data_IF_571115103225
#
_entry.id   IF_571115103225
#
_cell.length_a   1.000
_cell.length_b   1.000
_cell.length_c   1.000
_cell.angle_alpha   90.00
_cell.angle_beta   90.00
_cell.angle_gamma   90.00
#
_symmetry.space_group_name_H-M   'P 1'
#
loop_
_entity.id
_entity.type
_entity.pdbx_description
1 polymer ?
#
# COMPACT_ATOMS: atom_id res chain seq x y z
N UNK A 1 -6.13 7.65 7.83
CA UNK A 1 -4.82 7.63 7.37
C UNK A 1 -4.57 8.34 6.23
N UNK A 2 -5.46 9.11 5.31
CA UNK A 2 -5.26 9.87 4.05
C UNK A 2 -3.66 10.38 3.88
N UNK A 3 -3.10 10.51 2.97
CA UNK A 3 -1.70 10.92 2.52
C UNK A 3 -0.78 11.17 3.34
N UNK A 4 -0.18 10.60 4.62
CA UNK A 4 0.25 10.71 5.54
C UNK A 4 1.89 10.44 5.33
N UNK A 5 1.89 10.51 3.92
CA UNK A 5 3.36 10.01 3.72
C UNK A 5 3.64 9.82 2.14
N UNK A 6 2.54 10.94 1.69
CA UNK A 6 2.38 11.41 0.36
C UNK A 6 3.87 12.10 -0.08
N UNK A 7 4.76 12.17 -0.95
CA UNK A 7 5.96 12.62 -1.07
C UNK A 7 6.78 12.78 -0.13
N UNK A 8 6.77 11.60 0.50
CA UNK A 8 7.81 10.97 1.85
C UNK A 8 9.06 10.28 1.17
N UNK A 9 9.22 11.14 -0.30
CA UNK A 9 10.32 10.66 -0.61
C UNK A 9 11.84 9.92 0.08
N UNK A 10 11.97 9.79 0.80
CA UNK A 10 13.10 9.48 1.87
C UNK A 10 12.62 8.60 2.47
N UNK A 11 11.26 8.72 2.96
CA UNK A 11 11.11 7.83 4.40
C UNK A 11 10.59 6.23 3.79
N UNK A 12 11.78 5.39 5.17
CA UNK A 12 11.56 3.98 4.84
C UNK A 12 11.73 3.27 6.35
N UNK A 13 11.37 3.82 7.02
CA UNK A 13 11.07 3.78 8.36
C UNK A 13 9.82 2.61 8.45
N UNK A 14 10.00 1.67 9.40
CA UNK A 14 9.46 0.25 10.02
C UNK A 14 8.02 1.20 10.55
N UNK A 15 6.73 0.56 9.82
CA UNK A 15 5.19 0.50 10.25
C UNK A 15 5.01 -0.41 10.98
N UNK A 16 5.80 -1.59 11.90
CA UNK A 16 4.94 -3.12 12.01
C UNK A 16 4.35 -2.40 13.04
N UNK A 17 4.24 -1.55 14.10
CA UNK A 17 3.61 -0.94 15.06
C UNK A 17 2.18 -0.34 15.01
N UNK A 18 2.07 0.13 14.29
CA UNK A 18 0.88 0.89 13.77
C UNK A 18 -0.30 -0.23 14.27
N UNK A 19 -1.18 -0.14 14.64
CA UNK A 19 -2.87 -0.27 14.93
C UNK A 19 -3.21 0.71 13.56
N UNK A 20 -3.71 -0.43 12.36
CA UNK A 20 -4.68 0.20 11.25
C UNK A 20 -6.36 -0.61 11.60
N UNK A 21 -6.78 -1.23 12.12
CA UNK A 21 -7.68 -2.09 12.49
C UNK A 21 -8.89 -1.18 12.74
N UNK A 22 -8.84 0.42 13.03
CA UNK A 22 -10.14 1.25 13.00
C UNK A 22 -9.96 1.66 11.51
N UNK A 23 -9.07 2.20 10.36
CA UNK A 23 -8.76 2.95 9.53
C UNK A 23 -9.53 2.93 8.77
N UNK A 24 -10.61 3.98 7.79
CA UNK A 24 -11.21 3.82 7.04
C UNK A 24 -10.88 4.77 5.59
N UNK A 25 -9.60 5.11 5.52
CA UNK A 25 -9.20 5.92 4.05
C UNK A 25 -7.68 5.78 4.68
N UNK A 26 -6.90 5.32 3.33
CA UNK A 26 -5.17 5.00 3.26
C UNK A 26 -5.32 5.54 1.97
N UNK A 27 -6.07 6.36 1.11
CA UNK A 27 -5.86 7.05 0.24
C UNK A 27 -4.65 7.62 0.13
N UNK A 28 -3.83 7.34 -1.03
CA UNK A 28 -2.05 8.33 -1.07
C UNK A 28 -1.91 8.49 -0.10
N UNK A 29 -1.62 7.25 0.71
CA UNK A 29 -0.98 7.18 2.04
C UNK A 29 0.52 7.25 1.83
N UNK A 30 0.85 6.42 0.94
CA UNK A 30 2.24 6.21 0.30
C UNK A 30 2.69 6.98 -1.22
N UNK A 31 1.99 7.85 -1.53
CA UNK A 31 2.12 8.57 -3.18
C UNK A 31 3.73 9.06 -3.30
N UNK A 32 4.17 8.54 -4.62
CA UNK A 32 5.49 9.24 -4.51
C UNK A 32 6.31 9.07 -3.45
N UNK A 33 6.26 8.03 -2.49
CA UNK A 33 6.88 8.06 -1.38
C UNK A 33 7.98 6.66 -1.65
N UNK A 34 9.19 6.85 -2.66
CA UNK A 34 10.04 6.29 -3.98
C UNK A 34 11.13 5.53 -2.85
N UNK A 35 11.66 5.84 -1.91
CA UNK A 35 12.47 4.91 -0.69
C UNK A 35 11.47 4.21 0.08
N UNK A 36 10.45 4.17 0.09
CA UNK A 36 9.67 2.98 1.43
C UNK A 36 9.68 1.65 0.57
N UNK A 37 10.22 0.68 0.96
CA UNK A 37 10.45 -0.52 0.79
C UNK A 37 10.57 -1.63 2.36
N UNK A 38 9.29 -1.35 3.54
CA UNK A 38 9.20 -1.68 4.44
C UNK A 38 7.96 -3.01 4.39
N UNK A 39 8.19 -4.30 4.75
CA UNK A 39 6.97 -4.98 5.08
C UNK A 39 5.42 -3.97 5.80
N UNK A 40 4.29 -4.78 5.24
CA UNK A 40 2.97 -3.94 5.57
C UNK A 40 2.58 -5.05 6.38
N UNK A 41 2.99 -6.14 6.43
CA UNK A 41 2.20 -7.92 6.96
C UNK A 41 1.90 -7.55 8.11
N UNK A 42 1.57 -6.53 9.27
CA UNK A 42 0.76 -6.32 10.56
C UNK A 42 -0.50 -5.46 10.13
N UNK A 43 -0.48 -4.70 9.08
CA UNK A 43 -1.71 -3.62 9.08
C UNK A 43 -2.70 -4.74 8.56
N UNK A 44 -3.71 -4.51 9.65
CA UNK A 44 -5.20 -4.76 9.46
C UNK A 44 -6.50 -3.89 8.47
N UNK A 45 -6.41 -4.36 7.20
CA UNK A 45 -7.27 -3.84 6.21
C UNK A 45 -8.31 -3.69 6.34
N UNK A 46 -8.55 -4.73 6.88
CA UNK A 46 -10.37 -5.56 6.89
C UNK A 46 -11.52 -4.27 6.76
N UNK A 47 -11.12 -3.41 8.04
CA UNK A 47 -11.87 -2.11 8.12
C UNK A 47 -11.71 -0.95 6.77
N UNK A 48 -11.18 -0.76 5.89
CA UNK A 48 -10.36 -0.11 5.09
C UNK A 48 -11.33 -0.06 3.99
N UNK A 49 -12.51 1.15 4.11
CA UNK A 49 -12.81 1.43 2.45
C UNK A 49 -12.19 2.35 1.24
N UNK A 50 -11.63 2.91 1.38
CA UNK A 50 -10.89 3.78 0.36
C UNK A 50 -8.80 3.47 0.82
N UNK A 51 -8.98 3.26 -0.81
CA UNK A 51 -6.99 3.35 -1.16
C UNK A 51 -6.42 3.62 -2.13
N UNK A 52 -6.97 4.49 -2.25
CA UNK A 52 -7.12 5.08 -3.81
C UNK A 52 -5.72 5.87 -4.23
N UNK A 53 -4.98 5.38 -4.90
CA UNK A 53 -3.52 5.90 -5.85
C UNK A 53 -2.90 5.53 -4.51
N UNK A 54 -2.98 4.58 -3.45
CA UNK A 54 -1.95 4.64 -2.14
C UNK A 54 -0.56 4.43 -2.36
N UNK A 55 0.03 3.41 -3.03
CA UNK A 55 1.33 3.33 -3.67
C UNK A 55 1.65 3.99 -4.92
N UNK A 56 0.85 4.89 -5.38
CA UNK A 56 1.07 5.42 -7.21
C UNK A 56 2.10 6.16 -6.73
N UNK A 57 3.00 6.13 -7.87
CA UNK A 57 4.91 6.24 -7.97
C UNK A 57 5.39 5.62 -6.94
N UNK A 58 5.56 4.83 -5.86
CA UNK A 58 6.13 4.36 -5.20
C UNK A 58 7.08 3.67 -5.88
N UNK A 59 8.78 3.74 -6.33
CA UNK A 59 9.10 3.17 -7.68
C UNK A 59 10.09 2.03 -6.64
N UNK A 60 9.98 2.32 -5.45
CA UNK A 60 11.06 0.72 -4.23
C UNK A 60 10.08 0.30 -4.13
N UNK A 61 8.99 0.20 -3.93
CA UNK A 61 8.08 -0.66 -3.22
C UNK A 61 7.55 -1.97 -3.85
N UNK A 62 8.05 -3.01 -3.62
CA UNK A 62 8.32 -4.32 -4.54
C UNK A 62 7.00 -5.49 -3.97
N UNK A 63 6.11 -5.18 -4.03
CA UNK A 63 4.76 -5.82 -3.91
C UNK A 63 4.86 -7.52 -4.15
N UNK A 64 6.40 -7.94 -4.72
CA UNK A 64 6.34 -9.55 -4.10
C UNK A 64 7.02 -9.55 -2.72
N UNK A 65 6.89 -8.87 -2.19
CA UNK A 65 7.05 -9.55 -0.57
C UNK A 65 5.74 -9.57 0.65
N UNK A 66 5.20 -8.57 -0.59
CA UNK A 66 3.50 -9.03 0.24
C UNK A 66 2.84 -10.06 0.21
N UNK A 67 3.17 -11.27 -0.78
CA UNK A 67 1.93 -11.83 -1.34
C UNK A 67 2.00 -13.42 -1.43
N UNK A 68 2.60 -14.12 0.28
CA UNK A 68 2.75 -15.40 0.39
C UNK A 68 1.98 -15.48 1.34
N UNK A 69 1.35 -14.95 2.52
CA UNK A 69 0.10 -15.33 3.38
C UNK A 69 -0.42 -14.04 3.66
N UNK A 70 -0.41 -12.72 3.87
CA UNK A 70 -1.03 -11.67 4.34
C UNK A 70 -2.22 -11.35 4.04
N UNK A 71 -2.16 -10.87 2.77
CA UNK A 71 -3.46 -9.72 2.67
C UNK A 71 -4.30 -10.13 1.53
N UNK A 72 -5.54 -10.54 3.11
CA UNK A 72 -7.13 -10.75 2.30
C UNK A 72 -7.34 -9.75 1.68
N UNK A 73 -7.26 -9.36 0.40
CA UNK A 73 -8.04 -8.53 -0.74
C UNK A 73 -9.39 -8.78 -0.61
N UNK A 74 -10.35 -9.89 -0.35
CA UNK A 74 -11.05 -10.49 -1.01
C UNK A 74 -12.59 -9.27 -0.91
N UNK A 75 -12.08 -8.61 0.31
CA UNK A 75 -12.93 -7.76 0.40
C UNK A 75 -13.18 -5.88 -0.59
N UNK A 76 -12.20 -5.73 -1.05
CA UNK A 76 -11.75 -5.11 -2.34
C UNK A 76 -12.70 -4.64 -3.37
N UNK A 77 -13.38 -4.07 -3.53
CA UNK A 77 -14.79 -3.64 -4.45
C UNK A 77 -14.14 -3.45 -5.90
N UNK A 78 -13.45 -3.04 -5.68
CA UNK A 78 -12.60 -2.16 -7.36
C UNK A 78 -11.28 -2.88 -7.32
N UNK A 79 -11.11 -3.95 -8.21
CA UNK A 79 -9.67 -4.45 -8.85
C UNK A 79 -9.54 -3.84 -10.16
N UNK A 80 -9.58 -2.77 -10.45
CA UNK A 80 -9.29 -1.91 -11.57
C UNK A 80 -8.21 -1.79 -11.56
N UNK A 81 -7.57 -0.96 -10.91
CA UNK A 81 -5.77 -0.65 -10.69
C UNK A 81 -5.21 -1.54 -9.92
N UNK A 82 -5.64 -3.06 -9.81
CA UNK A 82 -4.27 -4.20 -9.99
C UNK A 82 -3.86 -4.22 -11.26
N UNK A 83 -4.12 -3.89 -12.31
CA UNK A 83 -3.48 -4.31 -13.63
C UNK A 83 -2.88 -3.16 -13.87
N UNK A 84 -3.21 -2.12 -13.46
CA UNK A 84 -1.86 -0.81 -13.25
C UNK A 84 -0.61 -1.15 -12.25
N UNK A 85 -0.33 -2.55 -11.62
CA UNK A 85 0.41 -2.87 -10.58
C UNK A 85 1.15 -4.13 -11.01
N UNK A 86 0.68 -4.95 -12.17
CA UNK A 86 0.80 -5.94 -13.30
C UNK A 86 1.41 -5.60 -14.80
N UNK A 87 1.19 -4.24 -14.99
CA UNK A 87 1.35 -4.08 -16.46
C UNK A 87 3.39 -3.89 -17.05
N UNK A 88 4.00 -3.39 -15.31
CA UNK A 88 5.29 -3.59 -15.56
C UNK A 88 6.29 -4.80 -15.86
N UNK A 89 5.62 -5.97 -15.33
CA UNK A 89 6.00 -7.27 -15.91
C UNK A 89 5.92 -7.72 -17.37
N UNK A 90 5.55 -6.83 -18.80
CA UNK A 90 6.14 -6.90 -19.93
C UNK A 90 7.38 -6.92 -20.27
N UNK A 91 8.82 -7.35 -20.29
CA UNK A 91 9.51 -7.70 -21.22
C UNK A 91 9.83 -9.10 -21.14
#
# INVERSE_FOLDING_TARGET
>A
MKAMFQMARLFDQPLDKWDTSSVKDMSHMFNSATSFNQPLVNWDTSGVKYMKSMFANASNFSFRELLEDSWDISSVSDISNIDDVFEDFEE
#
